data_IF_524228971915
#
_entry.id   IF_524228971915
#
_cell.length_a   1.000
_cell.length_b   1.000
_cell.length_c   1.000
_cell.angle_alpha   90.00
_cell.angle_beta   90.00
_cell.angle_gamma   90.00
#
_symmetry.space_group_name_H-M   'P 1'
#
loop_
_entity.id
_entity.type
_entity.pdbx_description
1 polymer ?
#
# COMPACT_ATOMS: atom_id res chain seq x y z
N UNK A 1 -11.55 -24.17 15.06
CA UNK A 1 -10.61 -23.02 15.62
C UNK A 1 -10.91 -21.60 15.69
N UNK A 2 -10.10 -20.83 15.79
CA UNK A 2 -10.52 -19.63 15.36
C UNK A 2 -10.32 -19.06 14.16
N UNK A 3 -11.17 -18.61 13.82
CA UNK A 3 -11.40 -17.75 11.89
C UNK A 3 -9.75 -17.17 11.52
N UNK A 4 -9.60 -17.45 11.00
CA UNK A 4 -8.47 -16.53 10.18
C UNK A 4 -8.87 -14.90 9.56
N UNK A 5 -7.69 -14.15 9.32
CA UNK A 5 -8.03 -12.83 9.31
C UNK A 5 -8.60 -12.38 8.11
N UNK A 6 -8.81 -13.26 7.04
CA UNK A 6 -9.79 -13.39 5.85
C UNK A 6 -11.41 -13.56 6.19
N UNK A 7 -11.30 -14.52 6.96
CA UNK A 7 -12.79 -14.93 7.74
C UNK A 7 -13.32 -13.91 8.38
N UNK A 8 -12.66 -13.27 9.49
CA UNK A 8 -13.26 -12.36 10.16
C UNK A 8 -13.47 -10.67 9.52
N UNK A 9 -12.44 -10.61 8.41
CA UNK A 9 -13.05 -9.72 7.15
C UNK A 9 -14.04 -9.28 6.42
N UNK A 10 -14.32 -10.96 5.96
CA UNK A 10 -15.81 -11.54 5.28
C UNK A 10 -16.92 -11.07 5.67
N UNK A 11 -16.71 -11.81 7.12
CA UNK A 11 -18.18 -10.91 8.77
C UNK A 11 -18.14 -9.96 8.81
N UNK A 12 -17.11 -8.75 8.39
CA UNK A 12 -16.72 -7.81 8.90
C UNK A 12 -16.70 -7.38 10.24
N UNK A 13 -16.08 -8.43 11.23
CA UNK A 13 -15.48 -8.36 12.49
C UNK A 13 -14.30 -8.12 12.70
N UNK A 14 -14.35 -6.15 13.00
CA UNK A 14 -13.33 -5.54 13.29
C UNK A 14 -13.10 -5.77 14.08
N UNK A 15 -13.23 -5.92 15.00
CA UNK A 15 -12.88 -5.22 16.71
C UNK A 15 -11.35 -5.58 16.99
N UNK A 16 -10.54 -6.44 16.68
CA UNK A 16 -9.37 -6.66 16.33
C UNK A 16 -8.35 -6.63 15.82
N UNK A 17 -9.25 -5.90 14.14
CA UNK A 17 -8.78 -5.64 13.06
C UNK A 17 -8.31 -4.10 12.86
N UNK A 18 -7.38 -4.00 12.13
CA UNK A 18 -6.69 -2.85 11.58
C UNK A 18 -6.92 -2.50 10.12
N UNK A 19 -8.16 -2.44 8.88
CA UNK A 19 -8.72 -2.07 7.79
C UNK A 19 -7.38 -0.92 7.49
N UNK A 20 -6.41 -1.48 6.62
CA UNK A 20 -5.05 -0.46 5.54
C UNK A 20 -5.87 -0.88 4.48
N UNK A 21 -5.74 0.27 3.24
CA UNK A 21 -6.33 0.12 2.34
C UNK A 21 -4.91 0.80 1.02
N UNK A 22 -5.10 0.46 -0.23
CA UNK A 22 -4.36 1.17 -1.12
C UNK A 22 -4.64 2.78 -1.19
N UNK A 23 -3.92 3.67 -1.18
CA UNK A 23 -4.32 5.26 -1.73
C UNK A 23 -4.61 5.25 -3.18
N UNK A 24 -5.84 5.84 -3.29
CA UNK A 24 -6.02 6.40 -4.48
C UNK A 24 -5.30 7.09 -5.44
N UNK A 25 -5.00 7.41 -6.64
CA UNK A 25 -4.61 8.38 -7.25
C UNK A 25 -4.97 9.58 -7.24
N UNK A 26 -4.53 10.44 -7.04
CA UNK A 26 -5.09 11.75 -7.75
C UNK A 26 -5.12 12.50 -9.00
N UNK A 27 -5.70 12.84 -10.00
CA UNK A 27 -5.46 13.03 -10.92
C UNK A 27 -4.87 14.46 -11.10
N UNK A 28 -3.94 13.94 -11.94
CA UNK A 28 -2.77 15.58 -11.79
C UNK A 28 -3.93 16.21 -13.81
N UNK A 29 -3.70 17.41 -13.65
CA UNK A 29 -4.52 18.12 -14.96
C UNK A 29 -2.79 18.35 -15.73
N UNK A 30 -2.09 18.98 -15.10
CA UNK A 30 -0.78 19.04 -16.25
C UNK A 30 -0.42 18.05 -17.32
N UNK A 31 -0.64 17.11 -16.72
CA UNK A 31 0.06 15.65 -17.30
C UNK A 31 -1.08 14.73 -17.94
N UNK A 32 -2.32 15.41 -17.44
CA UNK A 32 -3.36 14.37 -18.41
C UNK A 32 -3.27 13.34 -17.69
N UNK A 33 -3.48 12.40 -16.49
CA UNK A 33 -2.54 11.47 -15.74
C UNK A 33 -2.99 11.23 -14.03
N UNK A 34 -3.62 9.54 -14.00
CA UNK A 34 -3.72 9.39 -12.37
C UNK A 34 -2.13 9.50 -11.97
N UNK A 35 -2.09 10.28 -11.01
CA UNK A 35 -0.61 9.58 -10.13
C UNK A 35 -0.53 9.92 -8.47
N UNK A 36 0.30 9.19 -8.11
CA UNK A 36 0.50 8.93 -6.79
C UNK A 36 1.72 10.29 -6.36
N UNK A 37 1.81 11.02 -5.46
CA UNK A 37 3.13 11.69 -5.22
C UNK A 37 3.60 10.98 -4.19
N UNK A 38 4.13 9.93 -4.37
CA UNK A 38 5.27 9.58 -3.22
C UNK A 38 5.93 10.61 -2.41
N UNK A 39 5.87 10.93 -0.84
CA UNK A 39 6.97 11.19 -0.16
C UNK A 39 8.20 10.92 -0.05
N UNK A 40 9.17 12.35 -0.21
CA UNK A 40 10.31 11.84 -0.04
C UNK A 40 10.98 11.36 -1.98
N UNK A 41 11.96 11.85 -2.38
CA UNK A 41 12.75 11.93 -3.95
C UNK A 41 13.17 10.35 -4.30
N UNK A 42 12.25 9.59 -3.14
CA UNK A 42 13.09 8.12 -3.67
C UNK A 42 12.70 7.32 -5.08
N UNK A 43 10.94 7.42 -5.21
CA UNK A 43 10.44 6.67 -5.97
C UNK A 43 10.42 7.43 -7.35
N UNK A 44 11.44 6.84 -8.31
CA UNK A 44 12.38 7.33 -9.62
C UNK A 44 11.91 6.32 -10.81
N UNK A 45 11.11 5.74 -10.84
CA UNK A 45 10.87 5.00 -11.66
C UNK A 45 8.96 4.47 -11.78
N UNK A 46 8.43 4.32 -13.10
CA UNK A 46 7.02 4.38 -13.50
C UNK A 46 6.98 2.81 -13.37
N UNK A 47 6.16 2.16 -12.03
CA UNK A 47 5.83 0.58 -12.17
C UNK A 47 4.68 0.12 -11.86
N UNK A 48 3.91 -0.90 -12.20
CA UNK A 48 2.64 -0.60 -11.52
C UNK A 48 2.53 -1.21 -10.36
N UNK A 49 4.02 -1.23 -9.32
CA UNK A 49 3.97 -2.26 -8.17
C UNK A 49 4.51 -0.90 -7.07
N UNK A 50 4.22 0.50 -7.84
CA UNK A 50 4.37 1.49 -7.15
C UNK A 50 2.84 1.82 -5.98
N UNK A 51 2.96 1.39 -4.89
CA UNK A 51 1.80 2.00 -3.74
C UNK A 51 2.15 2.38 -3.00
N UNK A 52 1.06 3.19 -2.09
CA UNK A 52 1.18 3.72 -0.57
C UNK A 52 -0.39 3.08 0.05
N UNK A 53 0.42 2.69 0.99
CA UNK A 53 -1.00 1.92 1.99
C UNK A 53 -0.94 2.59 2.97
N UNK A 54 -2.05 3.08 3.06
CA UNK A 54 -3.02 4.38 4.24
C UNK A 54 -3.97 3.87 4.87
N UNK A 55 -3.75 3.88 6.49
CA UNK A 55 -4.49 4.32 7.61
C UNK A 55 -5.44 5.73 7.71
N UNK A 56 -6.66 4.78 7.70
CA UNK A 56 -7.45 6.52 8.04
C UNK A 56 -8.05 6.71 10.01
N UNK A 57 -7.29 8.02 10.11
CA UNK A 57 -7.59 7.90 11.55
C UNK A 57 -9.22 8.49 11.96
N UNK A 58 -9.57 8.21 13.57
CA UNK A 58 -10.64 8.69 14.20
C UNK A 58 -11.18 10.19 13.70
N UNK A 59 -10.23 10.85 12.79
CA UNK A 59 -11.00 12.00 12.22
C UNK A 59 -11.26 12.34 10.72
N UNK A 60 -11.11 10.65 9.94
CA UNK A 60 -11.56 10.45 8.97
C UNK A 60 -10.23 10.87 7.54
N UNK A 61 -8.74 11.21 8.38
CA UNK A 61 -7.82 11.56 7.75
C UNK A 61 -6.85 10.48 7.10
N UNK A 62 -6.50 10.27 6.17
CA UNK A 62 -5.45 9.26 4.96
C UNK A 62 -4.26 9.55 5.98
N UNK A 63 -3.57 8.50 6.58
CA UNK A 63 -1.60 8.65 6.91
C UNK A 63 -1.70 7.49 6.03
N UNK A 64 -0.52 7.88 5.39
CA UNK A 64 0.51 7.50 4.58
C UNK A 64 1.62 6.29 5.47
N UNK A 65 0.51 4.97 5.84
CA UNK A 65 1.54 4.07 6.97
C UNK A 65 2.52 2.83 5.94
N UNK A 66 2.37 2.82 4.58
CA UNK A 66 3.84 2.34 3.73
C UNK A 66 3.85 2.52 2.69
N UNK A 67 5.34 2.97 2.37
CA UNK A 67 4.77 3.44 0.29
C UNK A 67 6.77 2.56 0.19
N UNK A 68 6.00 1.75 -0.70
CA UNK A 68 6.40 0.98 -1.68
C UNK A 68 6.82 1.31 -3.48
N UNK A 69 8.11 1.19 -3.63
CA UNK A 69 8.00 2.04 -5.11
C UNK A 69 9.56 1.25 -5.95
N UNK A 70 9.50 1.16 -7.05
CA UNK A 70 10.61 1.04 -7.59
C UNK A 70 11.56 2.47 -7.76
N UNK A 71 13.27 2.21 -7.43
CA UNK A 71 14.14 2.99 -7.68
C UNK A 71 14.54 2.65 -9.11
N UNK A 72 15.32 1.56 -9.49
CA UNK A 72 16.03 0.61 -10.53
C UNK A 72 14.87 -0.58 -10.52
N UNK A 73 15.86 -1.44 -11.94
CA UNK A 73 15.28 -2.51 -12.16
C UNK A 73 14.98 -3.58 -11.12
N UNK A 74 15.81 -3.91 -10.53
CA UNK A 74 15.78 -4.56 -9.27
C UNK A 74 15.85 -3.96 -7.72
N UNK A 75 15.51 -2.92 -7.73
CA UNK A 75 15.84 -2.48 -6.50
C UNK A 75 14.38 -1.69 -6.45
N UNK A 76 14.00 -1.11 -5.25
CA UNK A 76 12.75 -0.86 -4.86
C UNK A 76 12.78 -0.17 -3.14
N UNK A 77 12.04 0.48 -2.48
CA UNK A 77 12.05 1.14 -1.21
C UNK A 77 11.09 0.61 -0.92
N UNK A 78 11.28 0.61 0.94
CA UNK A 78 9.99 0.11 1.30
C UNK A 78 10.10 0.90 2.45
N UNK A 79 9.59 2.01 2.60
CA UNK A 79 9.69 2.82 3.77
C UNK A 79 8.02 2.42 4.63
N UNK A 80 7.63 1.83 5.90
CA UNK A 80 6.89 2.01 6.48
C UNK A 80 6.82 2.57 8.10
N UNK A 81 5.75 3.30 8.87
CA UNK A 81 5.46 3.22 9.96
C UNK A 81 4.30 2.55 10.73
N UNK A 82 4.37 3.07 11.84
CA UNK A 82 3.41 2.27 13.04
C UNK A 82 1.89 2.22 11.77
N UNK A 83 1.31 1.62 12.02
CA UNK A 83 1.43 0.30 13.24
C UNK A 83 2.22 -0.92 12.30
N UNK A 84 2.70 -0.72 11.19
CA UNK A 84 3.31 -1.96 10.33
C UNK A 84 4.43 -2.42 11.06
N UNK A 85 5.00 -3.33 10.77
CA UNK A 85 6.32 -4.27 11.47
C UNK A 85 6.85 -4.56 10.02
N UNK A 86 8.28 -4.55 10.15
CA UNK A 86 8.52 -5.32 9.00
C UNK A 86 8.91 -6.53 8.14
N UNK A 87 8.17 -6.97 9.43
CA UNK A 87 7.68 -8.52 8.24
C UNK A 87 6.40 -8.34 7.74
N UNK A 88 5.43 -7.60 8.30
CA UNK A 88 4.16 -7.13 7.85
C UNK A 88 3.98 -6.70 6.27
N UNK A 89 4.90 -5.49 6.57
CA UNK A 89 5.83 -4.32 5.52
C UNK A 89 5.90 -5.37 4.04
N UNK A 90 6.99 -6.18 4.21
CA UNK A 90 7.61 -7.01 3.53
C UNK A 90 6.98 -8.19 2.87
N UNK A 91 5.60 -8.75 3.74
CA UNK A 91 4.78 -9.74 2.96
C UNK A 91 3.42 -9.10 2.42
N UNK A 92 3.41 -7.61 2.74
CA UNK A 92 2.56 -6.92 1.82
C UNK A 92 3.05 -6.42 0.00
N UNK A 93 4.56 -6.04 0.57
CA UNK A 93 5.57 -5.71 -0.80
C UNK A 93 5.28 -6.87 -1.83
N UNK A 94 5.67 -8.14 -1.33
CA UNK A 94 6.20 -9.43 -1.75
C UNK A 94 4.44 -9.97 -2.55
N UNK A 95 3.22 -10.04 -2.02
CA UNK A 95 2.43 -10.31 -2.77
C UNK A 95 2.02 -9.27 -4.19
N UNK A 96 3.15 -8.14 -3.63
CA UNK A 96 2.22 -7.34 -5.08
C UNK A 96 3.71 -8.02 -6.45
N UNK A 97 4.18 -8.45 -6.23
CA UNK A 97 5.17 -9.44 -7.43
C UNK A 97 4.47 -10.62 -7.78
N UNK A 98 3.52 -11.28 -7.26
CA UNK A 98 2.79 -12.26 -8.03
C UNK A 98 1.77 -11.58 -8.91
N UNK A 99 1.68 -12.17 -10.37
CA UNK A 99 1.64 -11.82 -11.51
C UNK A 99 0.08 -12.06 -11.52
N UNK A 100 -0.60 -12.59 -10.79
CA UNK A 100 -2.09 -12.92 -10.69
C UNK A 100 -3.10 -11.30 -10.54
N UNK A 101 -2.58 -10.78 -9.84
CA UNK A 101 -3.26 -9.19 -9.82
C UNK A 101 -2.18 -8.05 -10.82
N UNK A 102 -1.04 -8.41 -11.62
CA UNK A 102 -0.30 -7.91 -12.16
C UNK A 102 -0.85 -7.99 -13.77
N UNK A 103 -1.83 -8.12 -14.44
CA UNK A 103 -1.80 -7.95 -15.56
C UNK A 103 -1.18 -7.06 -16.35
N UNK A 104 -0.70 -7.13 -17.62
CA UNK A 104 0.02 -5.94 -18.51
C UNK A 104 -1.52 -5.12 -19.15
#
# INVERSE_FOLDING_TARGET
SEPGILDKWRDRRFSYLMPLRNKVPTYNEETKSYVIQFEGKRVAQASIKNFQIIMENDKHEEEVVMQFGRVNEDLFTCDYRYPLSAIQAFGIALSSFDSRIARE
#
